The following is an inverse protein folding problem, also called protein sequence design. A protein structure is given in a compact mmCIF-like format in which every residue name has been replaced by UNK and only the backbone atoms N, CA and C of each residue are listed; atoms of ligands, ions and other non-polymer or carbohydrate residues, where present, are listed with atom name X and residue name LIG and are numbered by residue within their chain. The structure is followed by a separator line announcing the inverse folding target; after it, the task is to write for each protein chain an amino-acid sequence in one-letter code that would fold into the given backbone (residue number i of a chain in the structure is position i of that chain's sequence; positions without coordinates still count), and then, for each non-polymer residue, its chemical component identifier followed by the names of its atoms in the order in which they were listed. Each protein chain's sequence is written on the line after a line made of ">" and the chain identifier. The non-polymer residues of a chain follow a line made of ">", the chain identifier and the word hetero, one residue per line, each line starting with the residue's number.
data_IF_866568558728
#
_entry.id   IF_866568558728
#
_cell.length_a   1.000
_cell.length_b   1.000
_cell.length_c   1.000
_cell.angle_alpha   90.00
_cell.angle_beta   90.00
_cell.angle_gamma   90.00
#
_symmetry.space_group_name_H-M   'P 1'
#
loop_
_entity.id
_entity.type
_entity.pdbx_description
1 polymer ?
#
# COMPACT_ATOMS: atom_id res chain seq x y z
N UNK A 1 -9.29 -1.97 26.22
CA UNK A 1 -8.46 -3.13 25.36
C UNK A 1 -7.62 -2.73 24.42
N UNK A 2 -6.51 -3.31 25.02
CA UNK A 2 -5.54 -2.94 23.91
C UNK A 2 -5.65 -2.40 22.17
N UNK A 3 -5.22 -1.60 22.45
CA UNK A 3 -5.23 -0.61 20.29
C UNK A 3 -5.41 -1.31 19.47
N UNK A 4 -4.06 -1.91 19.52
CA UNK A 4 -3.60 -3.39 18.24
C UNK A 4 -4.62 -3.87 18.17
N UNK A 5 -5.54 -4.58 19.36
CA UNK A 5 -6.50 -5.84 19.31
C UNK A 5 -7.69 -5.22 18.54
N UNK A 6 -8.12 -3.92 18.84
CA UNK A 6 -9.40 -3.02 18.34
C UNK A 6 -8.90 -3.09 16.40
N UNK A 7 -7.99 -2.99 16.49
CA UNK A 7 -7.41 -2.33 15.04
C UNK A 7 -7.31 -3.59 13.93
N UNK A 8 -7.02 -5.14 14.92
CA UNK A 8 -6.78 -6.18 14.50
C UNK A 8 -8.54 -6.76 13.89
N UNK A 9 -9.38 -6.45 15.33
CA UNK A 9 -10.64 -6.55 15.08
C UNK A 9 -11.58 -5.93 14.06
N UNK A 10 -11.16 -5.00 13.96
CA UNK A 10 -12.04 -3.70 12.77
C UNK A 10 -11.43 -4.72 11.31
N UNK A 11 -10.09 -4.89 11.00
CA UNK A 11 -9.76 -5.79 9.79
C UNK A 11 -10.43 -7.16 9.63
N UNK A 12 -10.66 -7.61 10.48
CA UNK A 12 -10.91 -9.11 10.19
C UNK A 12 -12.46 -8.88 10.01
N UNK A 13 -13.61 -7.68 10.72
CA UNK A 13 -14.91 -7.99 10.73
C UNK A 13 -15.45 -6.93 9.41
N UNK A 14 -14.38 -6.29 9.24
CA UNK A 14 -14.94 -5.48 7.90
C UNK A 14 -15.45 -6.45 6.74
N UNK A 15 -16.55 -6.42 6.68
CA UNK A 15 -17.24 -7.17 4.84
C UNK A 15 -17.19 -6.12 3.70
N UNK A 16 -17.08 -6.90 2.34
CA UNK A 16 -17.24 -6.13 1.28
C UNK A 16 -18.40 -4.99 1.39
N UNK A 17 -19.72 -5.92 1.33
CA UNK A 17 -21.49 -5.01 1.89
C UNK A 17 -21.36 -4.17 2.91
N UNK A 18 -20.28 -3.99 3.84
CA UNK A 18 -20.18 -3.02 4.92
C UNK A 18 -19.55 -1.54 4.24
N UNK A 19 -19.20 -1.61 3.34
CA UNK A 19 -18.22 -0.25 2.38
C UNK A 19 -19.48 -0.04 1.57
N UNK A 20 -19.88 1.26 1.91
CA UNK A 20 -20.50 1.98 0.89
C UNK A 20 -19.84 1.84 -0.69
N UNK A 21 -21.39 2.28 -1.80
CA UNK A 21 -21.02 1.62 -3.09
C UNK A 21 -19.43 2.81 -3.26
N UNK A 22 -19.84 4.17 -3.19
CA UNK A 22 -18.96 5.44 -3.59
C UNK A 22 -17.75 5.10 -2.96
N UNK A 23 -17.59 4.47 -2.09
CA UNK A 23 -16.25 4.34 -1.02
C UNK A 23 -15.45 2.99 -2.10
N UNK A 24 -15.97 2.08 -2.41
CA UNK A 24 -15.84 1.21 -3.24
C UNK A 24 -15.39 1.91 -4.45
N UNK A 25 -16.39 2.88 -5.25
CA UNK A 25 -15.62 3.19 -6.82
C UNK A 25 -14.31 4.38 -6.37
N UNK A 26 -14.35 5.10 -5.65
CA UNK A 26 -13.17 5.79 -5.47
C UNK A 26 -11.95 4.85 -4.70
N UNK A 27 -12.12 3.62 -4.30
CA UNK A 27 -11.20 2.82 -3.44
C UNK A 27 -10.45 2.11 -5.15
N UNK A 28 -11.83 2.08 -5.90
CA UNK A 28 -11.02 1.13 -7.45
C UNK A 28 -10.01 2.75 -8.55
N UNK A 29 -10.96 3.82 -8.02
CA UNK A 29 -9.68 5.04 -8.24
C UNK A 29 -8.56 5.34 -8.44
N UNK A 30 -8.31 5.14 -6.96
CA UNK A 30 -7.23 5.76 -6.26
C UNK A 30 -6.22 4.08 -6.67
N UNK A 31 -6.59 3.11 -6.44
CA UNK A 31 -5.45 2.09 -7.29
C UNK A 31 -5.44 2.59 -8.52
N UNK A 32 -6.44 1.91 -9.72
CA UNK A 32 -6.26 2.18 -10.90
C UNK A 32 -5.20 3.97 -11.19
N UNK A 33 -5.01 4.95 -10.41
CA UNK A 33 -4.15 6.04 -9.81
C UNK A 33 -2.80 5.35 -10.12
N UNK A 34 -2.70 4.83 -8.98
CA UNK A 34 -1.54 4.57 -8.25
C UNK A 34 -0.85 3.42 -9.39
N UNK A 35 -1.56 2.74 -10.09
CA UNK A 35 -0.71 1.50 -11.10
C UNK A 35 -0.38 2.62 -12.33
N UNK A 36 -1.47 3.42 -12.57
CA UNK A 36 -0.96 4.53 -14.17
C UNK A 36 0.66 5.54 -13.15
N UNK A 37 0.76 5.49 -12.28
CA UNK A 37 2.27 6.45 -11.45
C UNK A 37 3.25 5.32 -11.51
N UNK A 38 2.48 4.06 -11.58
CA UNK A 38 4.27 3.33 -10.97
C UNK A 38 4.69 3.16 -12.77
N UNK A 39 3.42 2.80 -13.47
CA UNK A 39 4.07 2.67 -14.98
C UNK A 39 4.66 3.77 -15.51
N UNK A 40 3.76 4.96 -15.46
CA UNK A 40 5.06 6.00 -15.44
C UNK A 40 6.44 5.99 -15.28
N UNK A 41 6.16 5.86 -13.51
CA UNK A 41 7.73 5.62 -13.02
C UNK A 41 8.93 4.96 -13.13
N UNK A 42 8.71 3.83 -14.16
CA UNK A 42 9.33 2.64 -14.99
C UNK A 42 10.43 3.52 -15.66
N UNK A 43 9.74 4.98 -16.48
CA UNK A 43 10.69 5.32 -17.37
C UNK A 43 11.85 6.55 -16.65
N UNK A 44 12.18 6.03 -15.21
CA UNK A 44 12.60 7.07 -14.80
C UNK A 44 13.92 6.33 -13.94
N UNK A 45 14.92 6.61 -14.11
CA UNK A 45 16.57 6.54 -13.91
C UNK A 45 16.47 5.73 -12.42
N UNK A 46 15.75 6.25 -11.33
CA UNK A 46 15.67 5.29 -9.89
C UNK A 46 15.07 3.89 -10.20
N UNK A 47 14.03 3.90 -11.17
CA UNK A 47 13.29 2.48 -11.38
C UNK A 47 14.05 1.29 -11.96
N UNK A 48 14.87 1.66 -12.91
CA UNK A 48 16.23 0.31 -13.44
C UNK A 48 17.25 0.31 -11.93
N UNK A 49 17.75 1.12 -11.45
CA UNK A 49 18.24 1.19 -9.97
C UNK A 49 18.25 0.56 -8.90
N UNK A 50 16.88 0.68 -8.47
CA UNK A 50 16.36 -0.10 -7.30
C UNK A 50 16.37 -1.19 -8.12
N UNK A 51 15.33 -1.51 -9.24
CA UNK A 51 14.91 -3.27 -9.50
C UNK A 51 16.59 -3.85 -9.60
N UNK A 52 17.82 -3.64 -9.98
CA UNK A 52 18.67 -3.75 -9.88
C UNK A 52 19.71 -4.41 -9.15
N UNK A 53 19.60 -3.62 -7.91
CA UNK A 53 19.47 -4.14 -6.93
C UNK A 53 19.02 -4.71 -5.74
N UNK A 54 17.37 -4.63 -5.66
CA UNK A 54 16.38 -6.15 -5.63
C UNK A 54 16.64 -7.22 -6.50
N UNK A 55 16.99 -7.69 -7.30
CA UNK A 55 17.17 -8.53 -8.41
C UNK A 55 18.29 -9.22 -7.69
N UNK A 56 19.57 -8.60 -7.32
CA UNK A 56 20.79 -8.82 -6.57
C UNK A 56 20.76 -9.41 -4.84
N UNK A 57 20.00 -8.77 -4.43
CA UNK A 57 19.88 -8.90 -3.40
C UNK A 57 19.38 -10.29 -2.62
N UNK A 58 17.73 -9.74 -3.86
CA UNK A 58 16.83 -11.03 -3.25
C UNK A 58 16.91 -12.48 -3.99
N UNK A 59 17.61 -12.38 -5.09
CA UNK A 59 17.29 -13.91 -5.94
C UNK A 59 15.97 -13.65 -7.02
N UNK A 60 15.67 -14.86 -7.62
CA UNK A 60 14.50 -14.64 -8.43
C UNK A 60 12.97 -15.13 -7.59
N UNK A 61 11.71 -14.98 -7.82
CA UNK A 61 10.95 -14.43 -7.28
C UNK A 61 9.51 -14.38 -8.14
N UNK A 62 8.64 -14.75 -7.75
CA UNK A 62 7.33 -14.96 -8.17
C UNK A 62 6.04 -14.08 -8.27
N UNK A 63 6.18 -12.82 -7.49
CA UNK A 63 5.38 -11.80 -7.23
C UNK A 63 5.77 -10.56 -8.24
N UNK A 64 4.62 -10.33 -8.70
CA UNK A 64 4.73 -9.07 -9.85
C UNK A 64 5.45 -7.45 -9.43
N UNK A 65 5.65 -7.60 -10.23
CA UNK A 65 6.02 -5.41 -10.35
C UNK A 65 5.57 -5.09 -11.48
N UNK A 66 4.46 -3.75 -11.10
CA UNK A 66 4.00 -3.12 -11.57
C UNK A 66 4.87 -2.75 -13.07
N UNK A 67 4.26 -3.05 -13.91
CA UNK A 67 4.89 -2.39 -15.75
C UNK A 67 6.01 -3.02 -16.27
N UNK A 68 6.66 -4.37 -14.97
CA UNK A 68 7.66 -4.87 -15.50
C UNK A 68 7.20 -6.41 -15.76
N UNK A 69 7.98 -7.18 -16.89
CA UNK A 69 8.50 -8.75 -16.86
C UNK A 69 8.44 -9.64 -16.03
N UNK A 70 9.62 -8.78 -15.22
CA UNK A 70 10.35 -9.34 -14.42
C UNK A 70 9.60 -10.04 -12.59
N UNK A 71 10.01 -10.39 -12.28
CA UNK A 71 9.39 -10.47 -10.88
C UNK A 71 10.55 -10.98 -9.95
N UNK A 72 9.97 -10.16 -9.02
CA UNK A 72 10.77 -10.61 -7.67
C UNK A 72 10.05 -11.29 -6.38
N UNK A 73 10.99 -11.79 -5.39
CA UNK A 73 10.40 -12.18 -3.95
C UNK A 73 9.82 -11.55 -3.29
N UNK A 74 8.57 -11.71 -2.44
CA UNK A 74 7.30 -10.87 -2.30
C UNK A 74 7.67 -9.92 -1.53
N UNK A 75 8.85 -9.85 -0.53
CA UNK A 75 9.33 -8.19 0.08
C UNK A 75 10.13 -7.42 -0.84
N UNK A 76 10.49 -8.01 -1.93
CA UNK A 76 11.11 -6.89 -2.92
C UNK A 76 10.80 -6.59 -4.24
N UNK A 77 9.66 -7.64 -4.64
CA UNK A 77 8.10 -6.56 -5.61
C UNK A 77 7.29 -5.54 -4.50
N UNK A 78 6.93 -5.82 -3.27
CA UNK A 78 6.46 -5.22 -2.07
C UNK A 78 7.32 -3.88 -2.62
N UNK A 79 9.03 -4.00 -1.91
CA UNK A 79 9.62 -2.76 -1.82
C UNK A 79 9.84 -2.12 -3.20
N UNK A 80 9.89 -2.79 -4.55
CA UNK A 80 9.50 -1.94 -5.88
C UNK A 80 8.34 -1.48 -6.00
N UNK A 81 7.17 -1.94 -5.89
CA UNK A 81 5.93 -1.67 -6.34
C UNK A 81 5.53 0.00 -5.43
N UNK A 82 6.65 -0.15 -4.02
CA UNK A 82 5.91 0.82 -3.57
C UNK A 82 6.87 1.99 -3.99
N UNK A 83 8.44 1.86 -4.37
CA UNK A 83 9.20 2.60 -4.79
C UNK A 83 8.72 3.50 -6.19
N UNK A 84 7.88 2.45 -7.24
CA UNK A 84 7.16 2.86 -8.56
C UNK A 84 5.88 3.85 -8.00
N UNK A 85 5.13 3.29 -7.11
CA UNK A 85 3.95 4.30 -6.80
C UNK A 85 3.93 5.91 -6.46
N UNK A 86 5.05 5.55 -5.67
CA UNK A 86 5.36 6.84 -4.52
C UNK A 86 6.97 7.59 -4.88
N UNK A 87 7.29 7.14 -5.66
CA UNK A 87 8.85 7.85 -6.42
C UNK A 87 8.98 9.02 -7.11
N UNK A 88 7.69 9.25 -7.62
CA UNK A 88 7.24 10.93 -8.29
C UNK A 88 6.41 11.65 -7.31
N UNK A 89 6.08 11.53 -6.19
CA UNK A 89 5.46 11.79 -5.24
C UNK A 89 4.15 13.40 -5.75
N UNK A 90 3.88 11.76 -6.69
CA UNK A 90 2.49 11.92 -7.42
C UNK A 90 1.19 11.30 -7.05
N UNK A 91 1.02 10.43 -6.16
CA UNK A 91 0.29 9.92 -5.66
C UNK A 91 -1.06 10.36 -4.34
N UNK A 92 -1.80 9.79 -4.43
CA UNK A 92 -3.00 10.39 -3.58
C UNK A 92 -2.33 10.92 -2.51
N UNK A 93 -3.36 11.73 -1.57
CA UNK A 93 -2.48 12.38 -0.67
C UNK A 93 -3.82 12.57 0.52
N UNK A 94 -3.73 12.35 1.29
CA UNK A 94 -4.95 12.86 2.62
C UNK A 94 -4.43 13.93 3.37
N UNK A 95 -5.30 15.36 2.87
CA UNK A 95 -4.30 16.45 3.40
C UNK A 95 -4.62 16.65 4.66
N UNK A 96 -5.31 16.02 5.59
CA UNK A 96 -5.45 16.42 7.26
C UNK A 96 -4.09 15.72 7.98
N UNK A 97 -3.93 14.18 7.56
CA UNK A 97 -2.94 13.27 8.07
C UNK A 97 -1.66 13.50 7.13
N UNK A 98 -1.35 13.78 6.00
CA UNK A 98 -0.13 14.62 5.46
C UNK A 98 0.24 13.31 5.07
N UNK A 99 -0.25 12.04 4.83
CA UNK A 99 -0.45 10.86 4.25
C UNK A 99 -0.53 10.81 2.94
N UNK A 100 0.38 9.50 1.96
CA UNK A 100 0.31 9.08 0.77
C UNK A 100 -0.70 7.61 0.74
N UNK A 101 -1.65 7.67 1.60
CA UNK A 101 -2.05 6.40 1.85
C UNK A 101 -2.42 5.37 1.14
N UNK A 102 -2.49 5.12 -0.33
CA UNK A 102 -1.93 4.44 -1.02
C UNK A 102 -0.79 3.46 -1.36
N UNK A 103 0.15 4.58 -1.50
CA UNK A 103 1.71 3.90 -1.39
C UNK A 103 1.84 3.13 0.01
N UNK A 104 1.33 3.36 0.79
CA UNK A 104 1.70 2.91 2.08
C UNK A 104 0.61 1.71 2.55
N UNK A 105 -0.27 1.11 1.32
CA UNK A 105 -1.07 -0.32 1.58
C UNK A 105 -1.30 -0.91 0.44
N UNK A 106 -0.91 -0.24 -0.92
CA UNK A 106 -1.27 -1.43 -2.13
C UNK A 106 -0.42 -2.53 -2.46
N UNK A 107 1.17 -1.49 -2.16
CA UNK A 107 2.39 -2.37 -2.83
C UNK A 107 2.16 -4.07 -1.79
N UNK A 108 1.47 -3.71 -0.93
CA UNK A 108 1.75 -5.53 0.49
C UNK A 108 0.56 -5.92 -0.03
N UNK A 109 -0.45 -4.82 -0.42
CA UNK A 109 -2.18 -5.50 -0.42
C UNK A 109 -1.76 -6.89 -2.36
N UNK A 110 -0.98 -6.11 -3.38
CA UNK A 110 -0.73 -6.79 -4.39
C UNK A 110 -0.25 -7.92 -4.35
N UNK A 111 1.25 -7.96 -3.73
CA UNK A 111 2.26 -9.10 -3.23
C UNK A 111 1.22 -9.67 -2.41
N UNK A 112 0.28 -9.86 -1.61
CA UNK A 112 -0.40 -10.92 -0.77
C UNK A 112 -1.09 -11.31 -1.53
N UNK A 113 -2.12 -10.39 -2.04
CA UNK A 113 -3.18 -10.78 -3.11
C UNK A 113 -3.11 -12.42 -4.25
N UNK A 114 -1.57 -11.64 -4.79
CA UNK A 114 -1.37 -12.59 -5.78
C UNK A 114 -0.92 -14.17 -4.67
N UNK A 115 -0.16 -13.72 -3.55
CA UNK A 115 0.29 -15.26 -2.93
C UNK A 115 -1.34 -16.13 -2.27
N UNK A 116 -2.28 -15.46 -2.40
CA UNK A 116 -2.82 -15.91 -1.56
C UNK A 116 -4.67 -16.28 -2.87
N UNK A 117 -4.38 -16.03 -4.00
CA UNK A 117 -5.21 -15.90 -5.12
C UNK A 117 -6.74 -15.23 -4.82
N UNK A 118 -6.61 -14.20 -3.86
CA UNK A 118 -7.83 -12.96 -3.76
C UNK A 118 -8.36 -12.26 -4.74
N UNK A 119 -9.93 -13.05 -4.41
CA UNK A 119 -10.80 -12.04 -5.26
C UNK A 119 -10.64 -10.43 -5.62
N UNK A 120 -11.34 -10.01 -5.84
CA UNK A 120 -11.42 -8.45 -6.39
C UNK A 120 -12.03 -7.90 -4.89
N UNK A 121 -13.37 -8.79 -4.35
CA UNK A 121 -13.98 -8.68 -3.16
C UNK A 121 -13.08 -8.08 -1.54
N UNK A 122 -11.78 -9.11 -1.86
CA UNK A 122 -11.20 -9.33 -1.15
C UNK A 122 -9.84 -8.23 -0.80
N UNK A 123 -9.81 -8.10 -2.52
CA UNK A 123 -8.19 -6.98 -2.33
C UNK A 123 -9.06 -5.38 -2.12
N UNK A 124 -10.16 -5.03 -2.39
CA UNK A 124 -11.11 -3.68 -1.98
C UNK A 124 -11.44 -4.19 -0.41
N UNK A 125 -11.89 -4.89 0.37
CA UNK A 125 -11.50 -4.76 1.53
C UNK A 125 -10.53 -4.45 2.19
N UNK A 126 -9.32 -5.50 1.70
CA UNK A 126 -8.04 -5.37 2.65
C UNK A 126 -7.74 -4.33 2.23
N UNK A 127 -8.18 -3.08 0.91
CA UNK A 127 -7.38 -2.04 0.90
C UNK A 127 -7.72 -0.80 1.42
N UNK A 128 -9.38 -1.07 1.76
CA UNK A 128 -10.13 -0.18 2.94
C UNK A 128 -9.69 0.14 4.45
N UNK A 129 -9.31 -1.47 4.27
CA UNK A 129 -8.90 -1.68 5.85
C UNK A 129 -7.48 -0.73 5.70
N UNK A 130 -6.34 -1.04 4.76
CA UNK A 130 -5.54 -0.58 4.97
C UNK A 130 -5.73 1.19 4.45
N UNK A 131 -6.36 1.65 4.00
CA UNK A 131 -6.39 3.32 3.81
C UNK A 131 -7.06 4.25 5.15
N UNK A 132 -8.12 3.08 5.79
CA UNK A 132 -8.70 3.83 7.47
C UNK A 132 -7.31 3.83 8.21
N UNK A 133 -6.69 2.71 8.48
CA UNK A 133 -5.49 2.27 9.20
C UNK A 133 -4.48 3.13 9.08
N UNK A 134 -3.99 3.56 7.95
CA UNK A 134 -3.30 4.69 7.84
C UNK A 134 -3.41 6.00 7.99
N UNK A 135 -4.57 6.38 7.58
CA UNK A 135 -5.61 7.68 7.56
C UNK A 135 -5.87 8.69 8.96
N UNK A 136 -6.21 7.25 10.17
CA UNK A 136 -6.49 7.37 11.53
C UNK A 136 -4.97 7.56 12.05
N UNK A 137 -3.97 6.49 11.86
CA UNK A 137 -2.73 7.28 12.40
C UNK A 137 -2.54 8.35 12.04
N UNK A 138 -2.31 8.57 10.73
CA UNK A 138 -1.90 10.15 10.24
C UNK A 138 -2.41 11.10 11.04
N UNK A 139 -4.07 10.94 11.35
CA UNK A 139 -4.98 12.13 11.93
C UNK A 139 -4.34 11.92 14.01
N UNK A 140 -3.74 11.02 13.82
CA UNK A 140 -3.49 11.28 15.72
C UNK A 140 -2.66 12.93 15.66
N UNK A 141 -1.73 12.95 15.13
CA UNK A 141 -0.78 14.32 15.49
C UNK A 141 -0.81 14.90 13.75
N UNK A 142 -1.66 15.56 13.49
CA UNK A 142 -1.89 16.63 12.20
C UNK A 142 -0.44 16.94 12.10
N UNK A 143 0.09 17.50 10.85
CA UNK A 143 1.51 17.97 11.16
C UNK A 143 2.47 17.74 12.25
N UNK A 144 2.39 16.85 13.25
CA UNK A 144 2.98 16.93 13.92
C UNK A 144 4.47 16.07 13.59
N UNK A 145 3.78 14.68 13.04
CA UNK A 145 5.14 13.95 12.58
C UNK A 145 5.94 14.52 11.79
N UNK A 146 6.07 15.75 11.09
CA UNK A 146 6.94 16.32 9.97
C UNK A 146 7.28 17.39 10.91
N UNK A 147 6.76 17.90 11.85
CA UNK A 147 7.58 18.48 12.63
C UNK A 147 8.54 18.20 13.58
N UNK A 148 8.21 16.93 13.98
CA UNK A 148 9.38 16.09 14.66
C UNK A 148 10.63 15.27 13.65
N UNK A 149 10.79 15.91 11.72
CA UNK A 149 11.17 15.48 11.00
C UNK A 149 11.03 14.17 10.59
N UNK A 150 9.91 13.47 11.35
CA UNK A 150 9.64 11.89 10.39
C UNK A 150 8.75 12.61 8.93
N UNK A 151 8.58 11.63 8.32
CA UNK A 151 8.14 11.57 6.92
C UNK A 151 7.02 10.29 7.92
N UNK A 152 5.34 11.13 7.59
CA UNK A 152 4.32 10.17 8.18
C UNK A 152 3.95 9.37 7.50
N UNK A 153 3.68 8.94 6.41
CA UNK A 153 3.65 7.85 5.35
C UNK A 153 4.55 6.67 5.66
N UNK A 154 5.70 7.53 5.56
CA UNK A 154 6.65 6.06 5.95
C UNK A 154 6.47 5.70 7.73
N UNK A 155 6.12 6.12 8.40
CA UNK A 155 5.50 5.63 9.92
C UNK A 155 4.31 4.87 9.76
N UNK A 156 3.23 5.37 9.75
CA UNK A 156 2.32 5.10 9.43
C UNK A 156 1.48 3.52 8.14
N UNK A 157 3.18 3.28 7.44
CA UNK A 157 3.22 2.71 6.13
C UNK A 157 2.92 0.95 6.79
N UNK A 158 3.88 0.92 7.75
CA UNK A 158 4.34 -0.57 8.57
C UNK A 158 2.95 -0.63 9.13
N UNK A 159 1.78 -0.10 9.79
CA UNK A 159 0.58 -0.67 10.48
C UNK A 159 -0.21 -0.72 9.07
N UNK A 160 -0.61 -0.17 8.40
CA UNK A 160 -1.52 -0.53 6.92
C UNK A 160 -1.01 -1.36 6.39
N UNK A 161 0.03 -1.78 5.83
CA UNK A 161 1.42 -3.01 5.39
C UNK A 161 0.24 -4.63 6.12
N UNK A 162 0.89 -4.04 7.13
CA UNK A 162 0.74 -5.44 8.53
C UNK A 162 -0.91 -5.74 8.50
N UNK A 163 -1.85 -4.57 8.43
CA UNK A 163 -3.27 -5.27 8.43
C UNK A 163 -3.43 -5.39 7.48
N UNK A 164 -3.27 -5.07 6.74
CA UNK A 164 -3.75 -5.34 4.79
C UNK A 164 -3.01 -6.48 4.54
N UNK A 165 -1.82 -7.07 4.79
CA UNK A 165 -1.72 -8.16 4.27
C UNK A 165 -2.49 -9.68 5.43
N UNK A 166 -2.47 -9.17 6.92
CA UNK A 166 -3.21 -10.21 7.89
C UNK A 166 -4.81 -9.88 7.20
N UNK A 167 -5.31 -8.81 6.50
CA UNK A 167 -6.96 -9.50 6.21
C UNK A 167 -6.64 -10.04 5.34
N UNK A 168 -5.99 -10.47 4.12
CA UNK A 168 -6.21 -11.43 3.42
C UNK A 168 -5.27 -12.69 3.76
N UNK A 169 -5.00 -13.19 4.88
CA UNK A 169 -4.94 -14.13 5.61
C UNK A 169 -5.82 -14.94 6.56
#
# INVERSE_FOLDING_TARGET
>A
QPLAAALARFALDLRYSDIPAQVRDRAQSLILDAVGIAIAANHYPFSSQIMTALSKLGGPGECSVIGRSEQLPLRDAVTMNGALIHGLDYDDTHMNAIIHATAATLPALIGMAEQVDASGEEILTAYAVGMEVAIRLGLVQPFGWHHEGFHATGVVAHFAAALTAGRLL
#
